data_IF_674857930900
#
_entry.id   IF_674857930900
#
_cell.length_a   1.000
_cell.length_b   1.000
_cell.length_c   1.000
_cell.angle_alpha   90.00
_cell.angle_beta   90.00
_cell.angle_gamma   90.00
#
_symmetry.space_group_name_H-M   'P 1'
#
loop_
_entity.id
_entity.type
_entity.pdbx_description
1 polymer ?
#
# COMPACT_ATOMS: atom_id res chain seq x y z
N UNK A 1 29.54 -66.50 1.62
CA UNK A 1 30.14 -64.51 1.05
C UNK A 1 28.81 -64.09 1.29
N UNK A 2 28.61 -63.16 1.59
CA UNK A 2 26.69 -62.64 1.77
C UNK A 2 27.18 -61.51 1.34
N UNK A 3 26.23 -60.95 0.33
CA UNK A 3 26.27 -59.29 -0.13
C UNK A 3 25.17 -58.84 -0.08
N UNK A 4 25.21 -58.15 0.73
CA UNK A 4 24.00 -57.07 1.82
C UNK A 4 23.58 -56.22 0.53
N UNK A 5 22.09 -56.25 -0.13
CA UNK A 5 21.48 -55.20 -1.01
C UNK A 5 21.49 -53.69 0.12
N UNK A 6 21.42 -52.96 -0.54
CA UNK A 6 20.92 -51.15 0.76
C UNK A 6 20.16 -50.90 -0.13
N UNK A 7 18.88 -51.56 0.11
CA UNK A 7 17.60 -50.27 -0.58
C UNK A 7 17.69 -48.69 0.12
N UNK A 8 17.95 -47.85 -0.89
CA UNK A 8 17.57 -46.61 -0.66
C UNK A 8 15.88 -46.12 -0.08
N UNK A 9 15.30 -45.57 0.79
CA UNK A 9 14.59 -45.17 0.86
C UNK A 9 14.73 -43.51 0.01
N UNK A 10 13.22 -43.52 -1.02
CA UNK A 10 13.06 -42.60 -1.84
C UNK A 10 12.54 -41.43 -0.55
N UNK A 11 13.23 -40.18 -0.54
CA UNK A 11 12.59 -38.83 -0.06
C UNK A 11 11.50 -38.63 -1.28
N UNK A 12 10.21 -39.15 -0.57
CA UNK A 12 9.10 -38.19 -1.47
C UNK A 12 8.97 -36.58 -0.75
N UNK A 13 8.97 -35.82 -1.53
CA UNK A 13 8.66 -34.54 -0.98
C UNK A 13 7.06 -34.70 -0.54
N UNK A 14 7.06 -34.01 0.31
CA UNK A 14 5.72 -33.68 1.32
C UNK A 14 4.29 -32.79 0.18
N UNK A 15 3.35 -33.28 0.45
CA UNK A 15 2.66 -33.20 -0.94
C UNK A 15 2.36 -31.37 -0.75
N UNK A 16 1.90 -30.24 -1.05
CA UNK A 16 1.55 -28.81 -1.08
C UNK A 16 0.60 -28.77 0.40
N UNK A 17 -0.52 -29.61 0.31
CA UNK A 17 -1.36 -29.23 1.25
C UNK A 17 -1.35 -29.81 2.91
N UNK A 18 -0.05 -30.85 2.75
CA UNK A 18 0.41 -30.96 4.13
C UNK A 18 1.45 -30.00 4.80
N UNK A 19 2.37 -29.09 3.83
CA UNK A 19 3.25 -28.00 4.12
C UNK A 19 2.10 -26.66 4.72
N UNK A 20 1.21 -26.59 3.77
CA UNK A 20 0.39 -25.36 4.36
C UNK A 20 -0.64 -25.92 6.00
N UNK A 21 -0.84 -27.41 6.04
CA UNK A 21 -1.09 -27.20 7.60
C UNK A 21 0.13 -27.24 8.99
N UNK A 22 0.85 -27.47 8.06
CA UNK A 22 1.98 -27.46 8.86
C UNK A 22 2.40 -26.11 9.15
N UNK A 23 2.56 -25.34 8.07
CA UNK A 23 2.82 -23.86 8.17
C UNK A 23 1.62 -23.09 9.32
N UNK A 24 0.15 -23.24 9.34
CA UNK A 24 -0.69 -22.91 9.64
C UNK A 24 -0.64 -23.32 11.01
N UNK A 25 -0.40 -24.91 11.71
CA UNK A 25 -0.37 -24.88 13.04
C UNK A 25 0.62 -24.37 13.62
N UNK A 26 2.18 -24.16 12.91
CA UNK A 26 3.16 -23.29 13.40
C UNK A 26 3.14 -21.63 13.74
N UNK A 27 2.16 -21.29 12.65
CA UNK A 27 1.54 -20.09 12.92
C UNK A 27 0.42 -19.77 14.12
N UNK A 28 -0.22 -20.62 14.77
CA UNK A 28 -0.80 -21.05 15.92
C UNK A 28 -0.12 -20.95 17.48
N UNK A 29 1.48 -21.86 17.04
CA UNK A 29 2.22 -21.83 17.75
C UNK A 29 3.20 -20.98 18.42
N UNK A 30 3.65 -20.22 17.58
CA UNK A 30 4.14 -18.48 17.88
C UNK A 30 3.40 -17.15 18.37
N UNK A 31 2.39 -17.35 18.52
CA UNK A 31 1.86 -16.05 19.58
C UNK A 31 2.12 -15.94 20.94
N UNK A 32 2.40 -14.86 21.38
CA UNK A 32 2.63 -14.13 22.53
C UNK A 32 1.70 -14.73 23.76
N UNK A 33 1.11 -15.58 23.78
CA UNK A 33 0.09 -16.57 24.69
C UNK A 33 -1.03 -15.73 25.05
N UNK A 34 -0.88 -14.36 25.05
CA UNK A 34 -2.02 -13.68 25.63
C UNK A 34 -3.11 -12.66 24.12
N UNK A 35 -4.11 -12.85 24.31
CA UNK A 35 -5.09 -12.46 23.14
C UNK A 35 -5.93 -10.74 23.37
N UNK A 36 -5.00 -10.28 22.27
CA UNK A 36 -5.11 -8.47 22.64
C UNK A 36 -6.72 -7.67 22.23
N UNK A 37 -6.65 -7.19 22.49
CA UNK A 37 -8.16 -6.56 21.70
C UNK A 37 -7.37 -5.16 20.90
N UNK A 38 -7.04 -5.49 19.65
CA UNK A 38 -6.47 -4.38 18.49
C UNK A 38 -7.47 -3.47 17.97
N UNK A 39 -7.37 -2.37 18.12
CA UNK A 39 -8.34 -0.80 17.29
C UNK A 39 -7.20 -0.93 15.75
N UNK A 40 -7.83 -1.23 14.36
CA UNK A 40 -6.62 -0.90 13.21
C UNK A 40 -7.90 0.33 12.93
N UNK A 41 -6.76 1.56 13.06
CA UNK A 41 -7.73 2.93 12.31
C UNK A 41 -6.98 3.02 11.20
N UNK A 42 -7.91 2.65 10.18
CA UNK A 42 -6.94 3.23 8.92
C UNK A 42 -8.34 3.70 7.95
N UNK A 43 -8.06 5.33 7.45
CA UNK A 43 -9.24 5.91 7.07
C UNK A 43 -9.16 5.87 5.67
N UNK A 44 -8.34 5.21 4.79
CA UNK A 44 -8.74 4.63 3.67
C UNK A 44 -9.28 3.58 3.21
N UNK A 45 -8.91 2.90 4.40
CA UNK A 45 -9.19 1.00 4.08
C UNK A 45 -8.36 0.58 2.80
N UNK A 46 -6.83 0.76 3.08
CA UNK A 46 -6.29 0.30 1.94
C UNK A 46 -5.99 -1.64 2.22
N UNK A 47 -5.72 -2.06 1.12
CA UNK A 47 -5.65 -3.85 1.16
C UNK A 47 -4.65 -4.42 2.21
N UNK A 48 -3.60 -3.46 2.28
CA UNK A 48 -2.48 -4.02 3.24
C UNK A 48 -2.96 -4.11 4.49
N UNK A 49 -3.44 -3.24 4.86
CA UNK A 49 -4.19 -2.81 6.14
C UNK A 49 -5.07 -3.69 6.86
N UNK A 50 -5.79 -4.02 6.04
CA UNK A 50 -6.50 -4.66 5.96
C UNK A 50 -6.15 -6.69 5.99
N UNK A 51 -5.55 -6.71 5.52
CA UNK A 51 -4.51 -7.76 5.31
C UNK A 51 -3.88 -8.14 6.69
N UNK A 52 -3.32 -7.33 7.25
CA UNK A 52 -2.98 -7.35 9.02
C UNK A 52 -3.77 -7.41 9.59
N UNK A 53 -5.00 -6.78 9.64
CA UNK A 53 -6.37 -7.08 10.53
C UNK A 53 -6.49 -8.68 10.30
N UNK A 54 -6.68 -8.84 8.86
CA UNK A 54 -6.82 -10.76 9.09
C UNK A 54 -6.11 -11.35 9.63
N UNK A 55 -4.67 -10.92 9.84
CA UNK A 55 -3.31 -11.93 9.80
C UNK A 55 -3.13 -12.36 11.68
N UNK A 56 -3.71 -10.76 12.26
CA UNK A 56 -3.66 -10.41 13.74
C UNK A 56 -5.37 -11.54 14.20
N UNK A 57 -5.87 -11.37 13.32
CA UNK A 57 -7.01 -12.00 13.47
C UNK A 57 -7.10 -13.79 13.54
N UNK A 58 -6.67 -13.83 12.89
CA UNK A 58 -5.73 -15.53 12.87
C UNK A 58 -5.01 -16.13 13.57
N UNK A 59 -3.98 -15.21 14.07
CA UNK A 59 -3.23 -15.20 15.45
C UNK A 59 -4.32 -14.95 16.81
N UNK A 60 -5.18 -15.31 16.89
CA UNK A 60 -6.43 -15.15 18.43
C UNK A 60 -6.64 -13.80 18.70
N UNK A 61 -6.32 -12.45 17.81
CA UNK A 61 -6.63 -11.48 18.64
C UNK A 61 -7.91 -10.89 18.20
N UNK A 62 -8.99 -10.19 19.17
CA UNK A 62 -10.23 -9.67 18.66
C UNK A 62 -9.81 -8.13 18.40
N UNK A 63 -10.17 -8.21 16.56
CA UNK A 63 -9.65 -7.09 15.73
C UNK A 63 -10.52 -6.20 15.44
N UNK A 64 -10.60 -5.26 16.03
CA UNK A 64 -11.70 -4.14 14.94
C UNK A 64 -11.15 -3.32 14.10
N UNK A 65 -11.22 -3.11 12.89
CA UNK A 65 -10.54 -2.36 11.47
C UNK A 65 -11.32 -0.99 11.20
N UNK A 66 -10.91 -0.06 11.32
CA UNK A 66 -12.46 0.82 11.28
C UNK A 66 -12.06 1.41 10.40
N UNK A 67 -12.60 2.42 9.20
CA UNK A 67 -12.34 2.89 7.91
C UNK A 67 -13.57 3.90 7.41
N UNK A 68 -12.85 5.06 7.01
CA UNK A 68 -13.95 6.18 6.02
C UNK A 68 -14.79 5.28 4.84
N UNK A 69 -16.22 5.37 4.94
CA UNK A 69 -16.90 5.19 3.99
C UNK A 69 -17.02 6.32 3.08
N UNK A 70 -16.80 7.74 3.00
CA UNK A 70 -16.90 8.61 2.00
C UNK A 70 -15.10 8.63 1.58
N UNK A 71 -14.49 8.29 2.11
CA UNK A 71 -13.08 7.94 1.11
C UNK A 71 -12.82 7.04 -0.07
N UNK A 72 -12.72 7.93 -1.01
CA UNK A 72 -12.34 7.20 -2.86
C UNK A 72 -10.80 6.68 -2.66
N UNK A 73 -10.81 5.78 -2.41
CA UNK A 73 -9.35 4.83 -2.54
C UNK A 73 -9.61 3.85 -3.34
N UNK A 74 -8.66 2.86 -3.31
CA UNK A 74 -8.67 1.30 -3.61
C UNK A 74 -8.58 0.69 -2.54
N UNK A 75 -10.52 0.21 -2.17
CA UNK A 75 -10.23 -0.35 -1.05
C UNK A 75 -10.09 -1.66 -0.55
N UNK A 76 -9.32 -2.70 0.29
CA UNK A 76 -9.08 -3.87 0.23
C UNK A 76 -10.65 -4.66 0.45
N UNK A 77 -10.47 -5.99 0.02
CA UNK A 77 -11.81 -6.52 0.90
C UNK A 77 -12.45 -6.75 1.66
N UNK A 78 -13.38 -6.59 2.53
CA UNK A 78 -13.80 -6.87 3.79
C UNK A 78 -14.16 -7.52 3.91
N UNK A 79 -13.73 -8.70 3.36
CA UNK A 79 -15.14 -9.93 4.07
C UNK A 79 -14.16 -10.75 5.45
N UNK A 80 -14.78 -10.62 6.28
CA UNK A 80 -14.91 -11.31 7.68
C UNK A 80 -15.21 -12.91 7.51
N UNK A 81 -16.44 -13.10 6.50
CA UNK A 81 -16.91 -14.21 7.31
C UNK A 81 -16.25 -15.65 7.55
N UNK A 82 -15.24 -15.65 7.31
CA UNK A 82 -14.04 -16.98 8.27
C UNK A 82 -13.48 -16.60 9.40
N UNK A 83 -13.57 -14.87 9.75
CA UNK A 83 -12.52 -14.24 10.97
C UNK A 83 -13.93 -13.46 12.32
N UNK A 84 -14.40 -14.77 12.71
CA UNK A 84 -15.57 -14.39 14.06
C UNK A 84 -15.29 -13.33 15.03
N UNK A 85 -13.36 -13.29 15.17
CA UNK A 85 -12.92 -12.00 15.93
C UNK A 85 -12.12 -10.89 15.65
N UNK A 86 -12.51 -10.81 13.82
CA UNK A 86 -12.78 -9.23 13.25
C UNK A 86 -13.90 -9.04 12.84
N UNK A 87 -14.26 -7.73 13.14
CA UNK A 87 -14.95 -6.75 13.11
C UNK A 87 -14.54 -5.17 12.32
N UNK A 88 -15.09 -4.98 11.23
CA UNK A 88 -14.86 -3.84 10.11
C UNK A 88 -16.13 -2.83 10.29
N UNK A 89 -15.45 -1.96 10.21
CA UNK A 89 -16.43 -1.05 10.66
C UNK A 89 -16.30 0.33 9.75
N UNK A 90 -17.22 0.91 9.01
CA UNK A 90 -17.24 1.78 7.99
C UNK A 90 -17.89 3.32 8.73
N UNK A 91 -16.95 4.34 8.98
CA UNK A 91 -17.72 5.36 9.30
C UNK A 91 -17.89 6.64 8.69
N UNK A 92 -19.09 6.90 8.13
CA UNK A 92 -19.12 8.06 7.59
C UNK A 92 -18.64 9.46 7.45
N UNK A 93 -17.93 10.18 6.76
CA UNK A 93 -17.62 11.60 7.04
C UNK A 93 -19.01 12.49 6.85
N UNK A 94 -20.19 12.16 6.38
CA UNK A 94 -21.49 13.10 6.39
C UNK A 94 -21.52 13.40 4.85
N UNK A 95 -21.04 12.92 3.71
CA UNK A 95 -20.83 12.96 1.93
C UNK A 95 -19.75 12.27 1.59
N UNK A 96 -19.02 12.61 0.89
CA UNK A 96 -18.07 12.53 -0.15
C UNK A 96 -16.95 13.37 0.71
N UNK A 97 -15.48 12.57 1.13
CA UNK A 97 -14.62 13.27 1.69
C UNK A 97 -14.61 14.20 0.20
N UNK A 98 -14.11 14.97 1.02
CA UNK A 98 -13.68 16.78 0.32
C UNK A 98 -12.18 17.38 0.41
N UNK A 99 -11.14 16.62 -0.36
CA UNK A 99 -9.96 17.18 -0.38
C UNK A 99 -9.56 18.44 -0.79
N UNK A 100 -9.96 19.35 -1.30
CA UNK A 100 -9.63 20.38 -1.70
C UNK A 100 -10.29 21.82 -0.87
N UNK A 101 -11.28 21.49 -0.23
CA UNK A 101 -11.73 22.39 0.54
C UNK A 101 -11.56 22.64 2.23
N UNK A 102 -10.79 23.32 2.64
CA UNK A 102 -9.72 23.07 3.59
C UNK A 102 -11.04 23.20 4.59
N UNK A 103 -12.11 24.19 4.61
CA UNK A 103 -13.18 24.29 5.88
C UNK A 103 -14.30 23.09 5.83
N UNK A 104 -14.54 22.68 4.66
CA UNK A 104 -14.98 21.29 4.55
C UNK A 104 -14.53 20.07 4.74
N UNK A 105 -12.89 20.10 4.73
CA UNK A 105 -12.08 18.79 5.40
C UNK A 105 -12.06 18.91 6.62
N UNK A 106 -11.99 20.51 7.26
CA UNK A 106 -11.81 19.86 8.83
C UNK A 106 -12.88 19.59 9.20
N UNK A 107 -14.10 20.17 9.02
CA UNK A 107 -15.25 20.01 9.49
C UNK A 107 -15.61 18.33 9.29
N UNK A 108 -15.51 17.88 8.32
CA UNK A 108 -15.36 16.47 8.01
C UNK A 108 -14.64 15.47 8.87
N UNK A 109 -13.17 15.73 9.04
CA UNK A 109 -12.31 15.32 10.01
C UNK A 109 -12.56 15.27 11.50
N UNK A 110 -13.13 16.03 11.64
CA UNK A 110 -13.59 16.54 13.24
C UNK A 110 -14.59 15.67 13.50
N UNK A 111 -16.17 15.87 12.95
CA UNK A 111 -16.56 14.61 12.57
C UNK A 111 -16.93 13.11 12.51
N UNK A 112 -16.13 12.54 11.98
CA UNK A 112 -15.19 11.69 11.41
C UNK A 112 -14.59 11.12 12.52
N UNK A 113 -14.04 11.87 13.41
CA UNK A 113 -13.15 11.78 14.62
C UNK A 113 -14.19 10.93 15.60
N UNK A 114 -15.06 12.01 16.11
CA UNK A 114 -16.07 12.08 17.16
C UNK A 114 -16.61 10.62 16.81
N UNK A 115 -16.90 10.12 15.65
CA UNK A 115 -17.53 8.90 15.60
C UNK A 115 -16.79 7.62 15.78
N UNK A 116 -15.44 7.99 15.66
CA UNK A 116 -14.06 7.07 15.82
C UNK A 116 -14.18 6.99 17.35
N UNK A 117 -14.48 8.03 18.29
CA UNK A 117 -14.15 7.86 19.61
C UNK A 117 -15.00 6.97 20.02
N UNK A 118 -16.47 7.04 19.50
CA UNK A 118 -18.11 6.36 20.22
C UNK A 118 -17.52 4.80 19.60
N UNK A 119 -16.91 4.53 18.43
CA UNK A 119 -16.18 3.34 18.28
C UNK A 119 -15.74 2.85 19.03
N UNK A 120 -14.47 3.80 19.37
CA UNK A 120 -13.18 3.28 20.18
C UNK A 120 -14.30 2.74 21.62
N UNK A 121 -14.87 3.44 22.20
CA UNK A 121 -15.10 3.51 23.72
C UNK A 121 -15.70 2.40 23.90
N UNK A 122 -16.52 1.99 22.99
CA UNK A 122 -17.53 0.45 22.88
C UNK A 122 -16.68 -0.47 22.05
N UNK A 123 -15.50 -0.37 22.06
CA UNK A 123 -14.46 -1.96 22.10
C UNK A 123 -13.57 -1.90 22.39
N UNK A 124 -13.46 -0.81 23.54
CA UNK A 124 -11.91 -0.70 24.86
C UNK A 124 -10.76 -1.78 23.95
N UNK A 125 -9.97 -1.33 23.01
CA UNK A 125 -8.82 -1.80 22.96
C UNK A 125 -7.84 -1.98 24.02
N UNK A 126 -6.83 -3.08 23.56
CA UNK A 126 -5.77 -2.78 24.45
C UNK A 126 -4.68 -1.32 23.98
N UNK A 127 -4.39 -1.70 22.63
CA UNK A 127 -3.74 -1.02 21.66
C UNK A 127 -4.36 -0.33 20.43
N UNK A 128 -3.87 0.71 19.95
CA UNK A 128 -4.64 0.95 18.82
C UNK A 128 -3.52 1.54 17.64
N UNK A 129 -3.48 1.05 16.15
CA UNK A 129 -2.72 0.71 15.35
C UNK A 129 -3.32 1.98 14.28
N UNK A 130 -2.64 3.55 14.38
CA UNK A 130 -3.17 4.34 13.16
C UNK A 130 -2.69 4.43 12.45
N UNK A 131 -3.22 4.47 11.33
CA UNK A 131 -2.33 4.18 9.78
C UNK A 131 -2.98 4.98 8.69
N UNK A 132 -2.98 5.72 8.00
CA UNK A 132 -3.19 7.04 7.21
C UNK A 132 -4.01 7.38 7.15
N UNK A 133 -4.85 7.86 8.46
CA UNK A 133 -5.35 8.71 9.05
C UNK A 133 -5.16 10.72 9.02
N UNK A 134 -6.10 11.06 8.02
CA UNK A 134 -5.97 12.43 7.91
C UNK A 134 -5.27 13.53 9.42
N UNK A 135 -4.54 14.29 9.35
CA UNK A 135 -3.70 14.88 10.89
C UNK A 135 -4.27 15.78 11.80
N UNK A 136 -5.91 16.06 11.74
CA UNK A 136 -6.88 16.66 12.16
C UNK A 136 -7.36 15.00 12.96
N UNK A 137 -8.17 14.76 12.36
CA UNK A 137 -8.41 13.37 12.97
C UNK A 137 -7.61 12.12 13.95
N UNK A 138 -6.16 12.61 13.55
CA UNK A 138 -5.40 11.55 13.90
C UNK A 138 -4.76 12.07 15.72
N UNK A 139 -4.96 13.68 15.52
CA UNK A 139 -4.62 14.75 16.40
C UNK A 139 -5.96 14.48 17.67
N UNK A 140 -7.07 14.24 17.49
CA UNK A 140 -8.55 13.76 18.22
C UNK A 140 -8.34 12.25 18.56
N UNK A 141 -7.86 11.43 17.80
CA UNK A 141 -7.63 10.05 18.26
C UNK A 141 -6.43 9.89 19.02
N UNK A 142 -5.83 10.42 19.06
CA UNK A 142 -4.17 10.69 19.77
C UNK A 142 -4.63 11.55 20.87
N UNK A 143 -5.62 12.12 20.91
CA UNK A 143 -5.77 12.91 22.63
C UNK A 143 -6.91 12.08 22.91
N UNK A 144 -7.93 11.28 22.15
CA UNK A 144 -8.54 10.00 22.95
C UNK A 144 -7.64 8.83 23.87
N UNK A 145 -6.72 8.33 22.94
CA UNK A 145 -5.98 7.34 23.47
C UNK A 145 -5.02 7.73 24.78
N UNK A 146 -4.87 9.06 24.67
CA UNK A 146 -4.31 9.72 26.42
C UNK A 146 -5.25 10.18 27.43
N UNK A 147 -6.60 10.34 26.88
CA UNK A 147 -7.27 10.34 28.28
C UNK A 147 -7.79 8.77 28.47
N UNK A 148 -7.74 7.75 28.01
CA UNK A 148 -8.21 6.55 27.92
C UNK A 148 -6.95 5.67 28.13
N UNK A 149 -5.43 5.86 28.12
CA UNK A 149 -4.57 5.34 28.78
C UNK A 149 -4.23 3.98 27.82
N UNK A 150 -4.49 4.42 26.73
CA UNK A 150 -4.62 3.63 25.97
C UNK A 150 -3.29 3.52 24.91
N UNK A 151 -2.20 2.83 24.75
CA UNK A 151 -0.98 3.00 23.94
C UNK A 151 -1.66 3.03 22.01
N UNK A 152 -1.10 3.71 21.79
CA UNK A 152 -0.73 3.36 20.16
C UNK A 152 0.55 3.53 19.08
N UNK A 153 0.03 3.42 18.44
CA UNK A 153 1.54 2.84 17.01
C UNK A 153 0.92 3.86 16.24
N UNK A 154 2.20 5.01 15.90
CA UNK A 154 1.63 5.86 14.42
C UNK A 154 2.22 4.79 13.29
N UNK A 155 1.78 4.65 12.67
CA UNK A 155 1.67 3.89 11.32
C UNK A 155 2.05 4.90 9.77
N UNK A 156 3.22 5.75 10.30
CA UNK A 156 3.45 6.79 9.48
C UNK A 156 3.36 6.43 7.71
N UNK A 157 2.15 6.33 6.87
CA UNK A 157 2.46 6.33 5.63
C UNK A 157 3.08 7.45 4.66
N UNK A 158 2.40 8.85 4.79
CA UNK A 158 2.73 9.97 3.82
C UNK A 158 3.52 10.86 5.40
N UNK A 159 4.09 11.96 4.31
CA UNK A 159 4.53 12.98 5.40
C UNK A 159 3.24 14.09 5.60
N UNK A 160 1.78 14.05 6.08
CA UNK A 160 1.15 15.21 6.05
C UNK A 160 1.41 16.88 6.35
N UNK A 161 1.79 16.62 7.07
CA UNK A 161 2.52 18.19 7.77
C UNK A 161 3.47 18.65 6.54
N UNK A 162 4.38 17.97 5.67
CA UNK A 162 5.39 18.40 4.99
C UNK A 162 4.37 18.95 3.20
N UNK A 163 3.60 17.97 3.22
CA UNK A 163 2.44 17.98 2.27
C UNK A 163 1.70 19.38 2.14
N UNK A 164 1.55 19.72 3.68
CA UNK A 164 0.14 20.45 3.79
C UNK A 164 1.04 21.80 3.86
N UNK A 165 2.27 21.73 3.95
CA UNK A 165 2.61 22.91 4.11
C UNK A 165 2.93 23.33 3.02
N UNK A 166 3.34 22.41 1.88
CA UNK A 166 3.70 22.62 0.74
C UNK A 166 2.76 23.37 -0.27
N UNK A 167 1.41 23.09 -0.05
CA UNK A 167 0.26 23.13 -0.33
C UNK A 167 0.02 24.60 -0.04
N UNK A 168 -0.13 24.94 1.24
CA UNK A 168 -0.22 26.65 1.90
C UNK A 168 0.77 27.27 1.54
N UNK A 169 2.16 26.98 1.40
CA UNK A 169 2.78 27.86 0.73
C UNK A 169 2.38 28.48 -0.66
N UNK A 170 2.32 27.07 -1.49
CA UNK A 170 1.58 27.93 -2.63
C UNK A 170 0.51 28.18 -3.14
N UNK A 171 -0.39 28.41 -2.05
CA UNK A 171 -1.30 28.88 -2.27
C UNK A 171 -1.74 30.40 -1.54
N UNK A 172 -0.25 30.47 -0.24
CA UNK A 172 -1.08 32.23 0.40
C UNK A 172 0.10 32.29 0.43
N UNK A 173 1.70 31.94 -0.08
CA UNK A 173 3.01 32.50 -0.13
C UNK A 173 3.13 32.64 1.47
N UNK A 174 4.09 33.24 1.84
CA UNK A 174 4.53 33.68 3.36
C UNK A 174 3.26 33.45 4.41
N UNK A 175 2.22 34.17 4.48
CA UNK A 175 0.95 33.53 5.74
C UNK A 175 0.62 31.84 5.34
N UNK A 176 0.60 30.92 4.29
CA UNK A 176 0.77 30.12 3.78
C UNK A 176 1.42 29.12 4.42
N UNK A 177 3.20 29.86 4.59
CA UNK A 177 4.09 29.02 5.33
C UNK A 177 4.33 28.46 6.87
N UNK A 178 2.90 29.88 7.25
CA UNK A 178 3.49 29.87 8.50
C UNK A 178 2.29 28.82 9.11
N UNK A 179 1.08 29.02 7.99
CA UNK A 179 -0.03 27.91 8.38
C UNK A 179 1.04 26.58 8.37
N UNK A 180 1.23 26.22 7.74
CA UNK A 180 1.99 24.82 7.27
C UNK A 180 3.13 24.63 8.03
N UNK A 181 3.79 25.48 8.72
CA UNK A 181 4.65 25.08 9.91
C UNK A 181 4.15 24.47 11.06
N UNK A 182 2.74 25.01 11.33
CA UNK A 182 1.76 24.89 12.39
C UNK A 182 1.33 23.44 11.99
N UNK A 183 1.13 22.83 10.90
CA UNK A 183 0.55 21.61 10.45
C UNK A 183 1.97 21.10 10.71
N UNK A 184 2.78 21.04 10.42
CA UNK A 184 4.32 20.27 10.84
C UNK A 184 4.83 20.07 12.12
N UNK A 185 4.42 20.83 12.96
CA UNK A 185 4.65 20.93 14.79
C UNK A 185 3.53 20.07 14.95
N UNK A 186 2.23 19.90 14.86
CA UNK A 186 1.12 19.41 15.23
C UNK A 186 1.54 17.56 14.73
N UNK A 187 2.18 17.91 13.40
CA UNK A 187 3.11 15.74 12.96
C UNK A 187 3.86 15.72 13.84
N UNK A 188 4.86 16.29 14.23
CA UNK A 188 5.66 16.07 14.92
C UNK A 188 5.45 15.77 16.54
N UNK A 189 4.58 16.66 16.98
CA UNK A 189 3.82 16.29 18.37
C UNK A 189 3.06 15.12 18.31
N UNK A 190 2.66 14.76 17.58
CA UNK A 190 1.80 13.28 17.03
C UNK A 190 2.77 12.23 17.38
N UNK A 191 4.08 12.31 16.72
CA UNK A 191 5.27 11.45 16.01
C UNK A 191 6.09 11.37 17.66
N UNK A 192 6.02 12.45 18.65
CA UNK A 192 6.64 12.28 19.67
C UNK A 192 6.03 11.42 21.17
N UNK A 193 4.75 11.30 21.09
CA UNK A 193 3.55 11.26 21.66
C UNK A 193 3.30 9.73 21.40
N UNK A 194 3.64 9.14 20.34
CA UNK A 194 2.89 7.99 20.07
C UNK A 194 4.13 6.88 20.40
N UNK A 195 3.66 5.65 21.08
CA UNK A 195 4.51 4.65 22.26
C UNK A 195 4.83 3.68 21.13
N UNK A 196 4.97 3.86 19.91
CA UNK A 196 5.43 2.71 18.78
C UNK A 196 5.68 3.98 17.86
N UNK A 197 6.37 4.12 16.86
CA UNK A 197 6.59 4.55 15.28
C UNK A 197 6.48 3.09 14.25
N UNK A 198 6.14 2.96 13.31
CA UNK A 198 6.22 2.27 12.10
C UNK A 198 6.38 3.25 11.10
N UNK A 199 7.34 3.10 10.13
CA UNK A 199 7.63 3.68 9.08
C UNK A 199 7.92 2.85 8.10
N UNK A 200 7.45 3.23 6.83
CA UNK A 200 6.89 2.47 5.44
C UNK A 200 8.30 2.39 4.73
N UNK A 201 8.70 3.48 5.09
CA UNK A 201 10.52 3.43 4.14
C UNK A 201 11.95 3.97 5.09
N UNK A 202 13.00 3.59 4.76
CA UNK A 202 14.24 4.20 5.64
C UNK A 202 14.36 5.39 5.71
N UNK A 203 13.97 6.07 4.29
CA UNK A 203 13.99 7.21 4.28
C UNK A 203 13.45 8.26 4.81
N UNK A 204 12.56 8.16 5.78
CA UNK A 204 11.92 8.82 6.62
C UNK A 204 12.68 9.07 8.02
N UNK A 205 13.43 8.05 8.51
CA UNK A 205 14.54 7.62 9.41
C UNK A 205 15.01 9.23 10.24
N UNK A 206 16.04 9.76 8.73
CA UNK A 206 16.52 11.04 9.02
C UNK A 206 15.43 12.09 9.68
N UNK A 207 14.37 12.15 9.35
CA UNK A 207 13.09 13.24 9.79
C UNK A 207 12.37 12.93 10.89
N UNK A 208 12.26 11.47 11.79
CA UNK A 208 12.03 10.61 12.51
C UNK A 208 12.60 11.11 13.72
N UNK A 209 13.88 10.78 13.27
CA UNK A 209 15.54 11.67 14.32
C UNK A 209 15.36 12.78 14.84
N UNK A 210 15.27 13.56 13.52
CA UNK A 210 14.54 15.33 13.72
C UNK A 210 13.48 15.97 14.54
N UNK A 211 12.74 14.61 14.69
CA UNK A 211 11.14 14.98 15.35
C UNK A 211 11.81 14.31 16.86
N UNK A 212 12.78 13.60 17.34
CA UNK A 212 13.51 13.29 18.25
C UNK A 212 12.37 12.16 18.83
N UNK A 213 11.95 11.02 17.79
CA UNK A 213 11.55 9.69 17.96
C UNK A 213 12.87 8.82 18.05
N UNK A 214 12.71 8.10 19.13
CA UNK A 214 13.70 7.56 19.80
C UNK A 214 13.87 6.15 19.12
N UNK A 215 15.41 5.53 18.85
CA UNK A 215 15.43 4.41 17.82
C UNK A 215 14.84 3.22 18.26
N UNK A 216 14.84 3.28 19.72
CA UNK A 216 13.54 1.80 20.17
C UNK A 216 12.22 2.09 20.15
N UNK A 217 11.30 2.86 19.49
CA UNK A 217 10.30 3.02 19.36
C UNK A 217 9.68 3.16 18.24
N UNK A 218 10.62 3.29 17.43
CA UNK A 218 10.24 3.27 15.72
C UNK A 218 11.02 1.78 15.02
N UNK A 219 10.29 1.14 13.74
CA UNK A 219 10.49 0.22 13.37
C UNK A 219 10.25 0.71 11.80
N UNK A 220 10.95 0.66 10.60
CA UNK A 220 10.79 0.46 9.10
C UNK A 220 9.90 -0.96 9.14
N UNK A 221 8.99 -0.89 8.34
CA UNK A 221 8.11 -1.93 8.06
C UNK A 221 7.27 -1.33 6.54
N UNK A 222 8.07 -1.33 5.44
CA UNK A 222 7.37 -1.55 3.76
C UNK A 222 6.10 -1.69 3.71
N UNK A 223 5.49 -1.50 3.20
CA UNK A 223 4.30 -1.69 2.90
C UNK A 223 4.44 -3.22 1.84
N UNK A 224 3.17 -3.85 1.99
CA UNK A 224 3.12 -5.33 0.71
C UNK A 224 2.01 -4.96 0.52
N UNK A 225 2.17 -5.66 -0.85
CA UNK A 225 0.27 -6.01 -1.09
C UNK A 225 -0.04 -7.54 -1.05
N UNK A 226 -1.65 -7.86 -0.50
CA UNK A 226 -1.86 -8.91 -0.08
C UNK A 226 -1.90 -10.24 -1.50
N UNK A 227 -1.11 -10.88 -1.20
CA UNK A 227 -0.46 -12.09 -2.46
C UNK A 227 -1.64 -12.58 -2.55
N UNK A 228 -2.83 -13.32 -1.54
CA UNK A 228 -4.11 -13.99 -1.53
C UNK A 228 -4.59 -13.23 -2.14
N UNK A 229 -4.93 -11.98 -2.30
CA UNK A 229 -5.96 -11.33 -2.73
C UNK A 229 -5.98 -10.45 -4.33
N UNK A 230 -4.13 -11.11 -4.49
CA UNK A 230 -3.46 -10.92 -5.88
C UNK A 230 -2.87 -12.03 -6.94
N UNK A 231 -3.85 -13.21 -7.29
CA UNK A 231 -3.60 -14.06 -8.14
C UNK A 231 -2.86 -13.85 -9.04
N UNK A 232 -1.94 -14.39 -9.51
CA UNK A 232 -1.34 -14.31 -10.93
C UNK A 232 -2.59 -14.96 -11.95
N UNK A 233 -2.77 -14.03 -12.69
CA UNK A 233 -4.12 -14.57 -13.94
C UNK A 233 -3.56 -14.55 -15.59
N UNK A 234 -3.57 -15.02 -16.22
CA UNK A 234 -3.67 -15.01 -18.05
C UNK A 234 -4.28 -13.98 -18.65
N UNK A 235 -3.24 -13.82 -19.36
CA UNK A 235 -3.25 -12.16 -20.34
C UNK A 235 -4.61 -12.69 -20.89
N UNK A 236 -5.21 -13.54 -21.45
CA UNK A 236 -6.22 -13.57 -22.18
C UNK A 236 -7.39 -14.28 -20.81
N UNK A 237 -8.32 -13.19 -20.39
CA UNK A 237 -9.15 -13.45 -19.07
C UNK A 237 -10.16 -12.91 -19.56
N UNK A 238 -11.51 -13.34 -18.97
CA UNK A 238 -12.89 -13.00 -18.86
C UNK A 238 -12.55 -11.32 -18.73
N UNK A 239 -11.76 -10.39 -17.81
CA UNK A 239 -12.35 -9.45 -18.08
C UNK A 239 -11.74 -8.42 -19.56
N UNK A 240 -10.56 -9.20 -20.18
CA UNK A 240 -10.08 -8.27 -21.52
C UNK A 240 -10.97 -8.95 -22.32
N UNK A 241 -11.30 -10.00 -22.80
CA UNK A 241 -12.64 -10.64 -23.48
C UNK A 241 -13.82 -9.60 -23.61
N UNK A 242 -14.08 -9.08 -21.67
CA UNK A 242 -15.28 -8.39 -21.57
C UNK A 242 -15.23 -6.58 -22.26
N UNK A 243 -14.12 -6.49 -22.40
CA UNK A 243 -13.34 -5.23 -22.73
C UNK A 243 -12.59 -5.57 -24.42
N UNK A 244 -13.15 -6.43 -24.91
CA UNK A 244 -13.05 -6.43 -26.63
C UNK A 244 -11.69 -5.98 -27.10
N UNK A 245 -10.57 -6.59 -26.42
CA UNK A 245 -9.24 -6.05 -26.04
C UNK A 245 -8.57 -7.04 -26.89
N UNK A 246 -8.83 -8.23 -27.73
CA UNK A 246 -8.23 -9.24 -28.69
C UNK A 246 -6.41 -9.50 -28.13
N UNK A 247 -6.11 -9.39 -29.14
CA UNK A 247 -4.66 -9.38 -29.39
C UNK A 247 -3.51 -8.64 -28.93
N UNK A 248 -4.34 -7.49 -29.36
CA UNK A 248 -3.45 -6.36 -29.28
C UNK A 248 -2.88 -5.92 -28.02
N UNK A 249 -1.19 -5.52 -28.24
CA UNK A 249 -0.88 -5.00 -27.02
C UNK A 249 -1.25 -4.02 -25.94
N UNK A 250 -1.19 -4.47 -24.93
CA UNK A 250 -1.61 -3.39 -23.63
C UNK A 250 -0.86 -2.83 -22.65
N UNK A 251 -0.95 -1.91 -22.64
CA UNK A 251 0.02 -0.81 -21.71
C UNK A 251 -1.50 -0.31 -20.69
N UNK A 252 -1.19 -0.70 -19.46
CA UNK A 252 -2.07 -0.25 -18.50
C UNK A 252 -1.50 0.38 -17.44
N UNK A 253 -2.45 1.60 -16.80
CA UNK A 253 -2.25 2.26 -15.50
C UNK A 253 -4.04 2.36 -14.87
N UNK A 254 -3.71 1.64 -13.59
CA UNK A 254 -4.64 1.78 -12.71
C UNK A 254 -4.61 2.28 -11.49
N UNK A 255 -5.34 3.16 -11.31
CA UNK A 255 -5.27 4.04 -9.93
C UNK A 255 -5.77 5.44 -10.26
N UNK A 256 -6.01 6.07 -8.85
CA UNK A 256 -6.04 7.79 -9.13
C UNK A 256 -4.95 8.55 -9.68
N UNK A 257 -5.27 9.15 -10.80
CA UNK A 257 -4.90 9.78 -11.60
C UNK A 257 -4.67 11.55 -11.69
N UNK A 258 -3.83 12.03 -10.39
CA UNK A 258 -3.75 13.58 -10.05
C UNK A 258 -3.16 14.35 -11.34
N UNK A 259 -3.49 15.76 -10.83
CA UNK A 259 -1.67 16.50 -11.68
C UNK A 259 -0.44 15.97 -11.25
N UNK A 260 -0.32 15.45 -10.54
CA UNK A 260 1.12 14.63 -9.99
C UNK A 260 1.92 13.67 -10.50
N UNK A 261 0.98 13.06 -11.50
CA UNK A 261 1.29 12.12 -12.29
C UNK A 261 1.97 12.34 -13.59
N UNK A 262 1.76 13.62 -14.18
CA UNK A 262 2.05 14.21 -15.54
C UNK A 262 1.05 13.28 -16.75
N UNK A 263 0.06 13.11 -16.38
CA UNK A 263 -1.16 12.44 -17.66
C UNK A 263 -0.56 12.35 -18.93
N UNK A 264 -0.26 13.68 -19.60
CA UNK A 264 0.30 13.89 -20.89
C UNK A 264 1.59 12.25 -21.53
N UNK A 265 2.09 11.65 -20.79
CA UNK A 265 2.97 11.02 -21.00
C UNK A 265 2.19 9.93 -21.20
N UNK A 266 0.80 9.19 -20.91
CA UNK A 266 -0.01 8.47 -21.36
C UNK A 266 -0.81 8.73 -22.72
N UNK A 267 -0.95 10.12 -23.02
CA UNK A 267 -1.53 10.31 -24.33
C UNK A 267 -0.28 10.38 -25.38
N UNK A 268 0.82 11.10 -25.25
CA UNK A 268 1.89 10.18 -25.78
C UNK A 268 2.23 9.38 -25.89
N UNK A 269 2.45 7.79 -25.30
CA UNK A 269 2.59 6.79 -25.22
C UNK A 269 1.39 6.17 -26.32
N UNK A 270 0.27 6.40 -26.32
CA UNK A 270 -1.13 5.62 -26.91
C UNK A 270 -0.77 6.66 -28.29
N UNK A 271 -0.03 7.82 -28.62
CA UNK A 271 0.26 8.45 -29.88
C UNK A 271 1.51 7.51 -30.55
N UNK A 272 2.27 7.23 -29.72
CA UNK A 272 3.35 6.43 -30.52
C UNK A 272 2.64 5.37 -30.98
N UNK A 273 1.72 4.52 -30.37
CA UNK A 273 1.39 3.30 -30.54
C UNK A 273 0.14 2.65 -31.26
N UNK A 274 -0.16 4.13 -31.90
CA UNK A 274 -1.69 4.50 -32.00
C UNK A 274 -1.96 2.91 -33.51
N UNK A 275 -1.00 2.41 -34.04
CA UNK A 275 -1.39 1.23 -35.09
C UNK A 275 -1.40 -0.23 -33.68
N UNK A 276 -0.32 -0.59 -32.98
CA UNK A 276 0.29 -1.50 -32.57
C UNK A 276 -0.28 -2.01 -31.53
N UNK A 277 -0.54 -0.93 -30.16
CA UNK A 277 -1.08 -1.40 -28.70
C UNK A 277 -2.34 -0.43 -28.75
N UNK A 278 -2.82 -0.57 -27.55
CA UNK A 278 -3.69 -0.03 -26.78
C UNK A 278 -3.24 0.74 -24.92
N UNK A 279 -3.31 1.81 -24.77
CA UNK A 279 -3.29 2.16 -23.87
C UNK A 279 -4.88 2.71 -23.04
N UNK A 280 -4.53 1.77 -22.25
CA UNK A 280 -5.80 1.70 -20.51
C UNK A 280 -5.46 2.19 -19.96
N UNK A 281 -6.68 3.32 -19.46
CA UNK A 281 -6.49 3.93 -17.93
C UNK A 281 -7.39 3.58 -16.90
N UNK A 282 -7.53 3.48 -15.87
CA UNK A 282 -8.48 2.96 -15.20
C UNK A 282 -8.42 3.59 -13.80
N UNK A 283 -9.13 5.12 -14.43
CA UNK A 283 -8.48 6.23 -13.47
C UNK A 283 -9.90 6.71 -12.77
N UNK A 284 -9.96 7.55 -12.02
CA UNK A 284 -10.42 8.91 -11.71
C UNK A 284 -9.46 10.07 -11.15
N UNK A 285 -10.23 11.65 -11.57
CA UNK A 285 -9.50 12.55 -10.86
C UNK A 285 -8.78 13.66 -11.78
N UNK A 286 -8.12 14.78 -11.65
CA UNK A 286 -7.85 16.16 -12.66
C UNK A 286 -6.85 15.50 -13.56
N UNK A 287 -5.98 14.67 -13.35
CA UNK A 287 -5.53 13.88 -14.63
C UNK A 287 -6.11 13.07 -16.07
N UNK A 288 -7.17 12.29 -15.17
CA UNK A 288 -8.14 12.08 -16.42
C UNK A 288 -8.81 12.91 -17.27
N UNK A 289 -9.42 14.20 -16.24
CA UNK A 289 -10.00 14.82 -17.15
C UNK A 289 -9.19 15.85 -18.21
N UNK A 290 -7.84 15.63 -17.44
CA UNK A 290 -6.59 16.31 -18.72
C UNK A 290 -6.38 15.46 -20.16
N UNK A 291 -6.53 14.13 -19.83
CA UNK A 291 -6.64 12.63 -21.03
C UNK A 291 -7.63 13.23 -21.66
N UNK A 292 -8.92 13.29 -21.09
CA UNK A 292 -10.34 13.30 -21.64
C UNK A 292 -10.39 14.95 -22.84
N UNK A 293 -9.53 16.13 -22.15
CA UNK A 293 -9.62 17.54 -23.09
C UNK A 293 -8.31 17.17 -23.89
N UNK A 294 -8.00 16.33 -24.16
CA UNK A 294 -6.23 16.58 -25.24
C UNK A 294 -7.53 15.02 -26.05
N UNK A 295 -7.61 14.27 -25.96
CA UNK A 295 -9.03 13.37 -26.69
C UNK A 295 -9.90 13.78 -27.40
N UNK A 296 -10.39 15.21 -27.08
CA UNK A 296 -11.55 15.99 -27.27
C UNK A 296 -10.27 17.01 -28.53
N UNK A 297 -9.68 17.46 -28.44
CA UNK A 297 -8.83 17.90 -29.07
C UNK A 297 -8.36 17.26 -30.76
N UNK A 298 -7.67 15.63 -30.04
CA UNK A 298 -7.50 15.03 -30.89
C UNK A 298 -7.52 13.74 -30.63
N UNK A 299 -8.55 12.76 -31.24
CA UNK A 299 -9.42 11.89 -30.61
C UNK A 299 -8.02 10.40 -30.99
N UNK A 300 -7.66 9.65 -30.13
CA UNK A 300 -6.90 8.20 -29.80
C UNK A 300 -7.96 7.16 -29.92
N UNK A 301 -7.77 6.31 -31.50
CA UNK A 301 -8.86 5.11 -30.99
C UNK A 301 -8.67 3.86 -29.77
N UNK A 302 -7.30 4.35 -29.80
CA UNK A 302 -6.43 3.57 -28.56
C UNK A 302 -5.81 3.69 -27.59
N UNK A 303 -6.48 5.08 -27.17
CA UNK A 303 -6.40 5.34 -25.77
C UNK A 303 -8.09 5.18 -24.96
N UNK A 304 -7.74 4.27 -23.71
CA UNK A 304 -9.15 4.08 -23.44
C UNK A 304 -9.23 4.54 -21.75
N UNK A 305 -9.97 5.48 -21.62
CA UNK A 305 -10.10 5.67 -20.42
C UNK A 305 -11.77 5.27 -19.60
N UNK A 306 -11.32 4.57 -18.15
CA UNK A 306 -12.00 3.80 -17.91
C UNK A 306 -12.65 3.83 -16.44
N UNK A 307 -13.38 4.18 -15.64
CA UNK A 307 -13.78 4.17 -14.82
C UNK A 307 -13.41 3.27 -13.65
N UNK A 308 -12.81 3.35 -12.41
CA UNK A 308 -13.01 2.55 -11.38
C UNK A 308 -13.75 0.98 -11.40
N UNK A 309 -13.26 -0.07 -11.73
CA UNK A 309 -13.43 -1.45 -11.64
C UNK A 309 -14.27 -2.38 -10.14
N UNK A 310 -14.84 -3.14 -10.61
CA UNK A 310 -15.02 -3.72 -9.21
C UNK A 310 -13.70 -4.32 -8.76
N UNK A 311 -13.40 -4.06 -7.34
CA UNK A 311 -12.05 -4.68 -6.54
C UNK A 311 -11.51 -6.67 -7.28
N UNK A 312 -12.62 -7.05 -7.18
CA UNK A 312 -13.04 -8.91 -7.60
C UNK A 312 -12.53 -8.80 -9.38
N UNK A 313 -12.44 -7.82 -9.84
CA UNK A 313 -12.00 -7.60 -11.43
C UNK A 313 -10.35 -7.60 -11.27
N UNK A 314 -9.87 -7.10 -10.11
CA UNK A 314 -8.29 -6.27 -10.07
C UNK A 314 -7.61 -7.42 -10.32
N UNK A 315 -7.44 -8.11 -10.02
CA UNK A 315 -6.72 -9.47 -10.56
C UNK A 315 -6.55 -9.86 -11.93
N UNK A 316 -7.92 -9.93 -12.59
CA UNK A 316 -7.94 -10.05 -14.13
C UNK A 316 -7.46 -8.69 -15.14
N UNK A 317 -7.77 -7.44 -14.38
CA UNK A 317 -7.11 -6.45 -15.00
C UNK A 317 -6.03 -6.21 -14.98
N UNK A 318 -5.03 -6.62 -14.00
CA UNK A 318 -3.78 -6.70 -13.89
C UNK A 318 -3.06 -7.88 -14.71
N UNK A 319 -3.68 -8.41 -14.75
CA UNK A 319 -3.20 -9.90 -15.58
C UNK A 319 -3.36 -9.73 -16.93
N UNK A 320 -4.51 -8.62 -17.28
CA UNK A 320 -4.80 -8.29 -19.08
C UNK A 320 -4.33 -7.47 -19.43
N UNK A 321 -3.08 -7.17 -18.74
CA UNK A 321 -2.08 -5.83 -19.87
C UNK A 321 -0.50 -6.92 -20.17
N UNK A 322 -0.04 -5.81 -21.01
CA UNK A 322 1.19 -6.72 -21.67
C UNK A 322 2.83 -6.19 -20.71
N UNK A 323 2.11 -4.57 -20.15
CA UNK A 323 2.68 -4.07 -19.54
C UNK A 323 2.00 -3.13 -18.07
N UNK A 324 2.54 -2.89 -16.99
CA UNK A 324 1.94 -2.12 -16.37
C UNK A 324 2.60 -0.70 -15.98
N UNK A 325 2.00 0.82 -16.10
CA UNK A 325 2.64 1.58 -15.88
C UNK A 325 2.71 2.35 -14.53
N UNK A 326 3.66 3.16 -14.06
CA UNK A 326 3.52 3.59 -12.69
C UNK A 326 4.16 5.05 -13.07
N UNK A 327 3.34 6.02 -12.14
CA UNK A 327 3.58 7.72 -12.56
C UNK A 327 3.58 8.30 -11.54
N UNK A 328 4.13 8.88 -11.02
CA UNK A 328 4.86 10.14 -9.77
C UNK A 328 6.20 11.21 -10.46
N UNK A 329 5.50 12.42 -10.32
CA UNK A 329 6.28 13.27 -10.85
C UNK A 329 7.53 13.85 -9.92
N UNK A 330 8.38 14.87 -9.67
CA UNK A 330 9.74 14.72 -9.48
C UNK A 330 9.46 15.08 -7.53
N UNK A 331 7.91 16.44 -7.60
CA UNK A 331 7.54 17.04 -6.65
C UNK A 331 7.16 15.93 -5.67
N UNK A 332 6.54 14.93 -5.61
CA UNK A 332 6.35 14.02 -5.10
C UNK A 332 6.94 12.86 -4.56
N UNK A 333 7.96 12.79 -5.11
CA UNK A 333 9.15 11.61 -5.13
C UNK A 333 9.74 11.69 -3.29
N UNK A 334 9.53 12.84 -2.88
CA UNK A 334 10.29 12.41 -1.25
C UNK A 334 9.38 12.15 -0.26
N UNK A 335 8.17 12.36 -0.20
CA UNK A 335 6.71 11.86 0.47
C UNK A 335 6.31 10.94 0.49
N UNK A 336 5.92 10.88 -0.79
CA UNK A 336 4.81 9.04 -1.22
C UNK A 336 5.44 8.18 -1.36
N UNK A 337 5.07 7.25 -1.80
CA UNK A 337 5.42 5.82 -2.07
C UNK A 337 4.15 5.30 -2.90
N UNK A 338 4.46 5.29 -4.47
CA UNK A 338 3.10 4.43 -4.76
C UNK A 338 2.85 3.47 -4.81
N UNK A 339 2.16 3.02 -3.57
CA UNK A 339 1.37 1.49 -3.48
C UNK A 339 1.11 0.44 -4.60
N UNK A 340 0.70 1.16 -5.82
CA UNK A 340 0.34 0.08 -6.84
C UNK A 340 1.47 -0.33 -7.38
N UNK A 341 2.75 -0.44 -7.29
CA UNK A 341 4.00 -1.23 -7.39
C UNK A 341 3.89 -1.75 -7.00
N UNK A 342 3.69 -2.38 -5.59
CA UNK A 342 2.88 -3.74 -4.61
C UNK A 342 2.28 -4.54 -5.36
N UNK A 343 1.45 -4.04 -5.83
CA UNK A 343 -0.05 -5.16 -6.51
C UNK A 343 0.77 -5.50 -7.68
N UNK A 344 1.52 -4.46 -8.70
CA UNK A 344 2.02 -5.02 -9.56
C UNK A 344 2.80 -5.78 -10.07
N UNK A 345 3.83 -5.96 -8.74
CA UNK A 345 4.56 -6.81 -8.64
C UNK A 345 4.00 -8.19 -8.48
N UNK A 346 3.10 -8.40 -7.91
CA UNK A 346 2.27 -9.40 -7.47
C UNK A 346 1.29 -9.84 -8.73
N UNK A 347 1.22 -9.38 -10.04
CA UNK A 347 0.62 -9.48 -11.27
C UNK A 347 1.15 -10.65 -12.22
N UNK A 348 2.90 -10.55 -12.08
CA UNK A 348 3.83 -11.02 -12.54
C UNK A 348 3.40 -10.37 -13.93
N UNK A 349 3.93 -9.08 -14.29
CA UNK A 349 4.04 -8.24 -15.63
C UNK A 349 4.83 -7.24 -15.60
N UNK A 350 5.66 -6.66 -16.58
CA UNK A 350 6.85 -6.10 -16.50
C UNK A 350 5.98 -4.41 -15.91
N UNK A 351 7.05 -3.64 -15.42
CA UNK A 351 6.30 -2.66 -15.23
C UNK A 351 7.07 -1.24 -15.58
N UNK A 352 6.75 -0.47 -16.06
CA UNK A 352 7.26 0.33 -17.19
C UNK A 352 6.97 2.01 -15.98
N UNK A 353 8.43 2.67 -15.11
CA UNK A 353 7.62 3.67 -13.87
C UNK A 353 8.78 5.06 -14.86
N UNK A 354 8.11 5.65 -14.42
CA UNK A 354 8.25 7.51 -14.56
C UNK A 354 8.12 7.89 -13.13
N UNK A 355 9.32 7.51 -11.96
CA UNK A 355 9.25 7.89 -10.92
C UNK A 355 10.85 8.40 -10.66
N UNK A 356 10.77 9.28 -9.53
CA UNK A 356 12.02 9.31 -9.05
C UNK A 356 12.91 8.53 -8.90
N UNK A 357 14.21 8.15 -8.94
CA UNK A 357 14.88 7.17 -9.07
C UNK A 357 15.30 7.25 -7.38
N UNK A 358 15.52 8.31 -6.93
CA UNK A 358 15.39 7.93 -4.96
C UNK A 358 14.48 7.41 -4.36
N UNK A 359 13.05 7.21 -4.90
CA UNK A 359 11.79 6.82 -4.50
C UNK A 359 11.65 5.31 -4.37
N UNK A 360 11.48 5.05 -3.22
CA UNK A 360 11.64 3.61 -2.83
C UNK A 360 10.96 2.73 -3.92
N UNK A 361 9.95 2.55 -4.46
CA UNK A 361 9.23 2.10 -5.83
C UNK A 361 10.06 1.93 -6.82
N UNK A 362 10.73 3.08 -6.92
CA UNK A 362 11.76 2.93 -8.00
C UNK A 362 13.06 2.09 -7.75
N UNK A 363 13.48 2.52 -6.34
CA UNK A 363 14.33 1.13 -6.09
C UNK A 363 14.10 -0.42 -6.26
N UNK A 364 12.52 -0.50 -5.66
CA UNK A 364 12.16 -1.74 -5.49
C UNK A 364 11.72 -2.45 -6.59
N UNK A 365 11.63 -1.59 -7.94
CA UNK A 365 10.90 -2.36 -9.46
C UNK A 365 12.74 -2.46 -9.72
N UNK A 366 13.73 -1.92 -9.82
CA UNK A 366 15.04 -2.14 -9.87
C UNK A 366 15.81 -3.40 -9.21
N UNK A 367 15.32 -3.09 -7.82
CA UNK A 367 15.89 -3.96 -6.75
C UNK A 367 15.49 -5.82 -7.38
N UNK A 368 14.02 -5.77 -7.81
CA UNK A 368 13.43 -6.74 -7.86
C UNK A 368 13.66 -7.84 -9.44
N UNK A 369 14.30 -6.48 -10.09
CA UNK A 369 14.42 -6.70 -11.90
C UNK A 369 13.19 -6.52 -12.47
N UNK A 370 12.09 -6.02 -11.81
CA UNK A 370 10.59 -6.14 -12.51
C UNK A 370 10.26 -5.11 -13.69
N UNK A 371 10.98 -4.55 -13.91
CA UNK A 371 10.87 -3.88 -15.02
C UNK A 371 11.98 -2.42 -15.31
N UNK A 372 11.73 -1.31 -16.08
CA UNK A 372 12.15 -0.15 -16.35
C UNK A 372 11.91 0.85 -15.64
N UNK A 373 12.78 1.83 -14.84
CA UNK A 373 12.51 2.91 -14.04
C UNK A 373 13.27 4.20 -15.34
N UNK A 374 12.28 4.93 -15.19
CA UNK A 374 12.38 5.92 -16.26
C UNK A 374 12.63 7.64 -15.00
N UNK A 375 13.64 8.64 -15.18
CA UNK A 375 13.35 10.19 -14.61
C UNK A 375 11.64 10.38 -14.99
N UNK A 376 10.91 10.96 -14.35
CA UNK A 376 9.22 11.48 -14.73
C UNK A 376 9.81 12.61 -15.39
N UNK A 377 10.61 13.27 -15.96
CA UNK A 377 11.16 14.54 -16.55
C UNK A 377 11.61 14.30 -17.73
N UNK A 378 11.69 12.79 -18.36
CA UNK A 378 12.00 12.46 -19.39
C UNK A 378 11.24 11.60 -20.32
N UNK A 379 10.17 11.81 -20.80
CA UNK A 379 9.52 11.86 -21.52
C UNK A 379 9.49 10.60 -22.53
N UNK A 380 11.25 10.99 -23.23
CA UNK A 380 11.81 10.34 -24.51
C UNK A 380 11.77 9.08 -23.69
N UNK A 381 12.94 8.95 -22.87
CA UNK A 381 13.17 8.02 -22.43
C UNK A 381 12.11 6.37 -21.91
N UNK A 382 11.23 7.54 -21.34
CA UNK A 382 9.79 6.81 -21.59
C UNK A 382 8.94 5.62 -22.70
N UNK A 383 8.88 6.79 -23.42
CA UNK A 383 8.48 5.95 -24.77
C UNK A 383 9.62 5.19 -25.35
N UNK A 384 11.08 5.00 -25.47
CA UNK A 384 12.06 4.53 -25.53
C UNK A 384 12.16 2.80 -24.95
N UNK A 385 11.47 2.96 -23.94
CA UNK A 385 11.72 2.15 -22.35
C UNK A 385 10.19 1.14 -23.21
N UNK A 386 9.06 2.09 -23.28
CA UNK A 386 7.93 1.37 -23.80
C UNK A 386 7.93 0.45 -24.80
N UNK A 387 8.50 0.89 -25.70
CA UNK A 387 8.55 0.61 -27.32
C UNK A 387 9.74 -0.99 -27.11
N UNK A 388 10.80 -0.73 -26.07
CA UNK A 388 11.39 -2.26 -26.30
C UNK A 388 10.58 -3.06 -25.36
N UNK A 389 9.59 -2.63 -24.18
CA UNK A 389 9.02 -4.05 -24.04
C UNK A 389 7.86 -4.16 -24.85
N UNK A 390 7.56 -3.70 -25.65
CA UNK A 390 6.39 -3.90 -26.87
C UNK A 390 7.28 -4.76 -27.68
N UNK A 391 8.22 -4.85 -27.86
CA UNK A 391 9.26 -5.63 -29.52
C UNK A 391 9.82 -7.28 -28.31
N UNK A 392 10.01 -7.12 -27.50
CA UNK A 392 11.02 -7.76 -26.73
C UNK A 392 10.19 -8.70 -25.52
N UNK A 393 9.56 -10.15 -26.20
CA UNK A 393 8.80 -10.88 -25.19
C UNK A 393 9.93 -11.12 -24.13
N UNK A 394 10.89 -11.98 -24.25
CA UNK A 394 11.80 -12.56 -23.22
C UNK A 394 11.94 -11.07 -22.10
N UNK A 395 12.63 -10.00 -22.53
CA UNK A 395 12.26 -9.40 -21.38
C UNK A 395 11.21 -9.00 -20.44
N UNK A 396 9.77 -8.98 -21.34
CA UNK A 396 8.75 -8.72 -20.67
C UNK A 396 8.73 -10.11 -19.20
N UNK A 397 8.51 -11.41 -19.82
CA UNK A 397 8.78 -12.83 -19.24
C UNK A 397 9.38 -12.54 -18.11
N UNK A 398 10.77 -12.10 -18.28
CA UNK A 398 11.78 -12.07 -17.23
C UNK A 398 11.49 -11.48 -15.91
N UNK A 399 10.84 -10.08 -16.72
CA UNK A 399 10.83 -8.89 -15.09
C UNK A 399 9.28 -9.43 -15.08
N UNK A 400 8.39 -9.54 -15.53
CA UNK A 400 7.30 -10.45 -14.98
C UNK A 400 7.28 -11.41 -13.88
N UNK A 401 8.50 -12.49 -14.17
CA UNK A 401 8.58 -13.54 -13.27
C UNK A 401 9.52 -13.18 -12.43
N UNK A 402 10.58 -12.04 -12.45
CA UNK A 402 11.14 -11.14 -11.40
C UNK A 402 10.30 -10.46 -9.79
N UNK A 403 9.51 -10.01 -11.14
CA UNK A 403 8.58 -8.83 -9.79
C UNK A 403 7.48 -10.33 -9.22
N UNK A 404 7.49 -11.11 -9.73
CA UNK A 404 6.49 -12.07 -8.89
C UNK A 404 7.32 -12.68 -7.86
N UNK A 405 8.39 -13.37 -7.93
CA UNK A 405 9.20 -13.84 -7.22
C UNK A 405 9.89 -13.12 -5.92
N UNK A 406 9.90 -11.67 -6.64
CA UNK A 406 9.94 -10.46 -5.36
C UNK A 406 9.02 -10.74 -4.61
N UNK A 407 7.94 -10.15 -4.94
CA UNK A 407 6.26 -10.24 -4.17
C UNK A 407 6.35 -11.97 -3.42
N UNK A 408 6.29 -12.68 -3.52
CA UNK A 408 6.50 -13.84 -3.28
C UNK A 408 7.58 -14.26 -1.79
N UNK A 409 8.54 -13.44 -2.05
CA UNK A 409 9.97 -13.77 -0.57
C UNK A 409 9.56 -12.13 -0.22
N UNK A 410 9.08 -11.35 -0.43
CA UNK A 410 8.98 -10.11 0.68
C UNK A 410 7.75 -10.14 1.13
N UNK A 411 6.66 -10.38 0.51
CA UNK A 411 5.71 -9.74 1.03
C UNK A 411 4.60 -11.11 2.17
N UNK A 412 5.14 -11.79 2.54
CA UNK A 412 5.16 -12.85 3.55
C UNK A 412 4.21 -11.88 4.63
N UNK A 413 3.00 -12.57 5.16
CA UNK A 413 1.86 -11.63 5.95
C UNK A 413 2.57 -12.19 7.28
N UNK A 414 3.14 -13.56 7.62
CA UNK A 414 3.52 -14.09 8.99
C UNK A 414 4.46 -13.28 8.88
N UNK A 415 5.55 -13.02 8.75
CA UNK A 415 6.88 -12.21 8.71
C UNK A 415 6.56 -10.69 9.61
N UNK A 416 5.79 -10.37 8.27
CA UNK A 416 4.96 -8.56 8.48
C UNK A 416 4.50 -8.75 9.87
N UNK A 417 3.67 -9.77 10.38
CA UNK A 417 2.63 -9.91 11.30
C UNK A 417 3.25 -10.11 12.35
N UNK A 418 4.67 -10.81 12.49
CA UNK A 418 5.41 -11.09 13.83
C UNK A 418 6.44 -9.59 14.11
N UNK A 419 6.41 -9.10 12.88
CA UNK A 419 7.48 -7.27 13.29
C UNK A 419 6.06 -6.67 13.54
N UNK A 420 4.78 -6.24 13.16
CA UNK A 420 3.91 -5.52 13.89
C UNK A 420 3.79 -6.40 15.02
N UNK A 421 3.51 -7.89 15.35
CA UNK A 421 3.40 -7.69 16.89
C UNK A 421 4.76 -7.41 17.78
N UNK A 422 5.88 -6.90 17.34
CA UNK A 422 6.99 -6.58 18.13
C UNK A 422 6.49 -5.07 18.06
N UNK A 423 6.48 -4.48 17.52
CA UNK A 423 5.87 -2.75 17.74
C UNK A 423 4.87 -2.93 18.51
N UNK A 424 3.37 -3.69 18.46
CA UNK A 424 2.61 -3.75 19.33
C UNK A 424 3.33 -3.76 20.89
N UNK A 425 3.89 -4.91 20.92
CA UNK A 425 4.99 -5.44 22.35
C UNK A 425 5.16 -4.42 22.89
N UNK A 426 6.15 -3.29 22.30
CA UNK A 426 6.72 -1.87 22.31
C UNK A 426 5.75 -1.03 22.99
N UNK A 427 4.96 -0.36 22.05
CA UNK A 427 3.77 0.28 22.69
C UNK A 427 3.50 -0.35 23.75
N UNK A 428 3.09 -1.51 24.03
CA UNK A 428 2.40 -2.05 25.34
C UNK A 428 4.01 -2.01 26.65
N UNK A 429 5.07 -1.20 26.88
CA UNK A 429 6.39 -1.29 27.44
C UNK A 429 6.46 -2.63 27.66
N UNK A 430 6.31 -3.70 26.64
CA UNK A 430 6.97 -4.92 27.05
C UNK A 430 7.87 -5.20 26.06
N UNK A 431 9.11 -4.18 26.18
CA UNK A 431 10.73 -4.64 25.35
C UNK A 431 11.40 -5.44 26.12
N UNK A 432 11.38 -7.05 25.48
CA UNK A 432 12.17 -8.37 25.38
C UNK A 432 12.75 -8.13 26.93
N UNK A 433 12.71 -9.29 27.34
CA UNK A 433 12.85 -10.59 28.75
C UNK A 433 13.14 -11.25 27.41
N UNK A 434 13.74 -11.95 26.14
CA UNK A 434 14.72 -12.95 25.69
C UNK A 434 16.16 -12.67 25.69
N UNK A 435 16.39 -12.19 26.54
CA UNK A 435 18.05 -12.99 27.37
C UNK A 435 18.15 -13.59 27.98
N UNK A 436 17.93 -15.11 27.41
CA UNK A 436 18.60 -16.43 27.94
C UNK A 436 19.06 -16.16 29.22
N UNK A 437 18.72 -16.30 30.58
CA UNK A 437 19.55 -16.75 31.13
C UNK A 437 20.66 -18.26 30.79
N UNK A 438 21.53 -18.19 30.63
CA UNK A 438 22.65 -19.46 30.73
C UNK A 438 23.37 -19.31 31.86
N UNK A 439 22.46 -19.63 32.83
CA UNK A 439 22.98 -19.73 34.55
C UNK A 439 23.79 -21.06 34.04
N UNK A 440 25.22 -21.03 34.08
CA UNK A 440 26.41 -21.91 34.34
C UNK A 440 26.39 -22.85 35.39
N UNK A 441 26.29 -23.84 35.91
CA UNK A 441 27.14 -24.21 37.20
C UNK A 441 27.56 -25.82 36.93
#
# INVERSE_FOLDING_TARGET
MAERAHTARGDEAPEPDAVAAAVDAAALAGGTGRRLRILVHDFAGHPFQVDLSRALARRGHTVQHVHCVGYTSGKGAFDTRDLPNLTVVGLPTGGTFDRYSASRRFKQEVGYARRFDAVADAFRPDVMLACNVPLVAKAVTAAWCARKGVPWVFWLQDLHGVAMRREAEKRAGTAGKALGAGFEMVERALLRRADAVVSITPDFVPMLDGCGVAADRRTVIENWAPLSDLPQRPRDNAWRRRMGMGDRYVFLYSGTLGLKHRPEVLYALAEQHEGDADVVVISQGMGETRLREMLAERPLANLRLLPFQPIEDYPDILGAADTLIALLEPAAGTFSVPSKVLSYLCAGRPILAAIPPANLAARTIEKAGAGAVVPPDDPEAFLVAAKQFRIDAERRQVAGTNGRSYAESVFDTVTITDRFEGVIDVALGRSGSTTGSTRGD
#
